data_IF_105427423942
#
_entry.id   IF_105427423942
#
_cell.length_a   1.000
_cell.length_b   1.000
_cell.length_c   1.000
_cell.angle_alpha   90.00
_cell.angle_beta   90.00
_cell.angle_gamma   90.00
#
_symmetry.space_group_name_H-M   'P 1'
#
loop_
_entity.id
_entity.type
_entity.pdbx_description
1 polymer ?
#
# COMPACT_ATOMS: atom_id res chain seq x y z
N UNK A 1 28.01 43.29 -22.89
CA UNK A 1 28.33 41.96 -22.46
C UNK A 1 27.06 40.92 -21.56
N UNK A 2 26.33 40.44 -22.27
CA UNK A 2 25.65 39.77 -21.15
C UNK A 2 25.83 38.78 -20.64
N UNK A 3 26.14 38.40 -19.70
CA UNK A 3 26.23 37.30 -18.39
C UNK A 3 24.94 36.87 -18.06
N UNK A 4 25.05 35.11 -19.49
CA UNK A 4 23.62 34.27 -18.42
C UNK A 4 24.52 33.59 -17.72
N UNK A 5 23.75 33.58 -16.38
CA UNK A 5 23.77 32.65 -15.00
C UNK A 5 23.60 30.54 -15.96
N UNK A 6 24.88 30.22 -15.13
CA UNK A 6 24.36 28.53 -15.60
C UNK A 6 23.11 28.36 -15.09
N UNK A 7 22.24 27.19 -15.33
CA UNK A 7 21.72 26.55 -14.58
C UNK A 7 21.99 25.59 -13.92
N UNK A 8 21.95 25.38 -12.73
CA UNK A 8 22.33 24.10 -11.96
C UNK A 8 21.40 23.03 -12.22
N UNK A 9 21.47 22.00 -12.36
CA UNK A 9 19.88 20.95 -12.78
C UNK A 9 19.58 20.19 -11.71
N UNK A 10 20.17 20.62 -10.61
CA UNK A 10 19.77 20.26 -8.79
C UNK A 10 19.78 19.06 -8.88
N UNK A 11 19.71 18.08 -10.22
CA UNK A 11 20.27 16.41 -9.86
C UNK A 11 21.80 15.92 -8.87
N UNK A 12 21.62 15.92 -8.47
CA UNK A 12 22.86 15.31 -7.46
C UNK A 12 22.83 13.38 -7.98
N UNK A 13 23.70 13.08 -7.87
CA UNK A 13 24.09 11.55 -8.22
C UNK A 13 22.75 10.90 -8.03
N UNK A 14 22.15 9.86 -8.75
CA UNK A 14 21.08 8.42 -7.92
C UNK A 14 21.03 8.19 -6.69
N UNK A 15 20.32 8.03 -5.97
CA UNK A 15 20.02 7.85 -4.85
C UNK A 15 20.44 6.10 -4.55
N UNK A 16 20.88 5.11 -3.91
CA UNK A 16 20.38 3.94 -4.36
C UNK A 16 19.41 3.48 -4.42
N UNK A 17 19.12 2.52 -4.81
CA UNK A 17 17.84 2.04 -4.98
C UNK A 17 16.95 2.00 -3.28
N UNK A 18 16.12 3.10 -2.76
CA UNK A 18 15.32 2.01 -1.63
C UNK A 18 14.95 0.69 -1.81
N UNK A 19 15.36 -0.45 -1.08
CA UNK A 19 14.92 -1.88 -1.32
C UNK A 19 13.09 -1.82 -1.11
N UNK A 20 12.52 -2.32 -2.29
CA UNK A 20 11.09 -1.99 -2.55
C UNK A 20 10.95 -2.28 -0.72
N UNK A 21 9.62 -2.18 -0.70
CA UNK A 21 8.97 -2.13 0.85
C UNK A 21 8.41 -4.07 0.38
N UNK A 22 8.41 -4.43 -0.27
CA UNK A 22 7.86 -5.87 -0.44
C UNK A 22 9.05 -6.36 -0.29
N UNK A 23 10.01 -6.20 -0.48
CA UNK A 23 11.26 -7.21 0.03
C UNK A 23 12.15 -7.65 1.96
N UNK A 24 10.87 -6.51 2.25
CA UNK A 24 10.92 -6.90 3.39
C UNK A 24 10.02 -7.77 4.23
N UNK A 25 10.65 -8.88 5.28
CA UNK A 25 9.93 -10.05 6.33
C UNK A 25 8.79 -9.40 6.75
N UNK A 26 7.10 -9.56 6.62
CA UNK A 26 6.11 -8.93 7.13
C UNK A 26 6.58 -9.05 8.61
N UNK A 27 5.91 -8.22 9.63
CA UNK A 27 5.76 -8.21 10.63
C UNK A 27 4.48 -7.98 11.84
N UNK A 28 3.74 -7.05 11.02
CA UNK A 28 2.28 -6.73 11.16
C UNK A 28 1.31 -7.71 10.72
N UNK A 29 0.18 -7.21 11.31
CA UNK A 29 -1.05 -7.98 10.30
C UNK A 29 -1.25 -7.05 9.71
N UNK A 30 -1.92 -7.69 7.98
CA UNK A 30 -3.18 -7.10 7.61
C UNK A 30 -4.20 -6.79 7.73
N UNK A 31 -4.81 -5.74 7.75
CA UNK A 31 -6.20 -4.68 8.48
C UNK A 31 -7.06 -5.66 7.50
N UNK A 32 -6.98 -6.31 6.82
CA UNK A 32 -8.53 -7.48 5.67
C UNK A 32 -7.80 -8.35 6.31
N UNK A 33 -7.05 -9.32 6.18
CA UNK A 33 -7.11 -10.59 6.63
C UNK A 33 -6.51 -11.41 7.82
N UNK A 34 -5.58 -10.23 8.52
CA UNK A 34 -5.52 -10.88 9.48
C UNK A 34 -3.62 -11.52 9.72
N UNK A 35 -3.65 -11.84 8.23
CA UNK A 35 -1.91 -12.52 8.08
C UNK A 35 -1.21 -11.42 8.02
N UNK A 36 0.16 -12.07 8.98
CA UNK A 36 0.83 -11.31 9.45
C UNK A 36 2.15 -10.97 7.95
N UNK A 37 2.27 -9.39 7.46
CA UNK A 37 2.61 -9.03 5.94
C UNK A 37 3.05 -8.23 5.97
N UNK A 38 2.79 -6.99 7.06
CA UNK A 38 2.79 -5.88 6.25
C UNK A 38 4.35 -5.44 7.17
N UNK A 39 5.30 -4.82 6.55
CA UNK A 39 6.57 -4.66 7.31
C UNK A 39 6.83 -3.81 7.77
N UNK A 40 6.11 -3.03 8.20
CA UNK A 40 5.91 -1.90 9.12
C UNK A 40 4.59 -1.60 9.44
N UNK A 41 4.40 -0.94 10.77
CA UNK A 41 3.19 -0.50 11.47
C UNK A 41 1.82 -0.53 9.99
N UNK A 42 1.00 -0.41 10.52
CA UNK A 42 -0.21 -0.41 9.63
C UNK A 42 -0.49 1.31 9.40
N UNK A 43 -0.54 1.92 10.54
CA UNK A 43 -0.15 3.68 10.02
C UNK A 43 0.57 4.00 9.44
N UNK A 44 1.96 3.37 9.12
CA UNK A 44 3.27 3.44 8.11
C UNK A 44 3.40 2.97 6.94
N UNK A 45 2.59 1.83 6.65
CA UNK A 45 2.89 0.99 5.56
C UNK A 45 1.51 1.33 4.58
N UNK A 46 2.04 3.09 4.39
CA UNK A 46 0.69 3.34 3.11
C UNK A 46 1.27 2.91 2.09
N UNK A 47 0.21 2.06 1.19
CA UNK A 47 -0.18 2.16 -0.15
C UNK A 47 0.38 0.47 -0.59
N UNK A 48 0.93 -0.02 1.14
CA UNK A 48 1.37 -1.45 0.36
C UNK A 48 0.38 -2.36 0.62
N UNK A 49 0.29 -2.99 -0.57
CA UNK A 49 -0.28 -4.53 -0.96
C UNK A 49 -0.04 -5.92 -0.65
N UNK A 50 -1.30 -6.20 0.55
CA UNK A 50 -1.00 -7.06 0.77
C UNK A 50 -0.48 -8.44 -0.41
N UNK A 51 -0.29 -9.29 0.08
CA UNK A 51 0.72 -10.37 -1.15
C UNK A 51 -1.00 -11.60 -1.03
N UNK A 52 -1.34 -11.48 0.16
CA UNK A 52 -2.12 -12.98 0.57
C UNK A 52 -3.44 -12.26 -0.33
N UNK A 53 -4.11 -11.08 0.51
CA UNK A 53 -5.55 -10.94 0.04
C UNK A 53 -5.89 -9.96 -1.17
N UNK A 54 -4.26 -9.31 -1.67
CA UNK A 54 -4.74 -8.00 -2.39
C UNK A 54 -5.52 -6.61 -1.93
N UNK A 55 -5.63 -6.54 -0.52
CA UNK A 55 -6.15 -5.49 0.19
C UNK A 55 -4.68 -4.44 -0.26
N UNK A 56 -5.00 -3.15 -0.27
CA UNK A 56 -3.94 -2.13 -0.38
C UNK A 56 -4.44 -1.56 0.71
N UNK A 57 -3.37 -1.17 1.41
CA UNK A 57 -3.19 -0.32 3.09
C UNK A 57 -3.49 1.06 2.88
N UNK A 58 -4.95 1.29 2.29
CA UNK A 58 -5.32 2.48 3.10
C UNK A 58 -5.30 3.32 4.26
N UNK A 59 -4.49 3.80 4.53
CA UNK A 59 -4.27 5.13 6.03
C UNK A 59 -4.95 5.96 6.01
N UNK A 60 -5.59 6.24 4.82
CA UNK A 60 -6.51 7.75 5.19
C UNK A 60 -8.19 7.20 5.37
N UNK A 61 -8.57 6.17 5.20
CA UNK A 61 -10.01 6.12 5.83
C UNK A 61 -9.88 5.87 7.43
N UNK A 62 -10.67 6.41 7.77
CA UNK A 62 -10.94 6.87 9.59
C UNK A 62 -11.92 6.14 10.25
N UNK A 63 -12.35 5.02 8.98
CA UNK A 63 -13.50 3.57 9.72
C UNK A 63 -13.26 2.57 8.80
N UNK A 64 -13.58 1.53 9.54
CA UNK A 64 -13.57 0.00 8.74
C UNK A 64 -15.04 -0.08 7.53
N UNK A 65 -15.93 1.04 7.74
CA UNK A 65 -17.31 1.21 6.84
C UNK A 65 -16.78 2.51 5.83
N UNK A 66 -15.70 3.27 6.10
CA UNK A 66 -15.53 4.10 4.60
C UNK A 66 -14.94 3.33 3.73
N UNK A 67 -15.02 3.44 2.23
CA UNK A 67 -14.88 3.40 0.60
C UNK A 67 -13.48 3.64 1.11
N UNK A 68 -12.39 2.48 0.61
CA UNK A 68 -11.01 2.74 0.74
C UNK A 68 -10.98 3.21 -1.10
N UNK A 69 -10.83 4.33 -1.98
CA UNK A 69 -10.35 4.52 -3.65
C UNK A 69 -9.04 3.65 -4.03
N UNK A 70 -8.49 3.57 -3.00
CA UNK A 70 -6.94 2.33 -3.13
C UNK A 70 -7.61 0.84 -3.77
N UNK A 71 -8.78 0.52 -2.94
CA UNK A 71 -9.73 -0.81 -2.88
C UNK A 71 -11.30 -0.81 -3.63
N UNK A 72 -10.79 0.23 -4.41
CA UNK A 72 -11.90 0.05 -5.72
C UNK A 72 -13.70 0.77 -5.03
N UNK A 73 -13.61 1.35 -3.91
CA UNK A 73 -14.77 1.77 -2.89
C UNK A 73 -15.15 1.21 -2.29
N UNK A 74 -15.02 -0.31 -2.14
CA UNK A 74 -14.81 -1.44 -1.10
C UNK A 74 -14.67 -0.71 0.32
N UNK A 75 -15.26 -1.08 1.23
CA UNK A 75 -14.69 -1.20 2.66
C UNK A 75 -13.53 -1.92 3.20
N UNK A 76 -13.33 -1.45 4.15
CA UNK A 76 -12.44 -2.84 4.79
C UNK A 76 -13.52 -4.13 5.34
N UNK A 77 -14.54 -3.77 6.37
CA UNK A 77 -15.80 -4.44 6.82
C UNK A 77 -15.76 -5.57 5.07
N UNK A 78 -16.06 -4.93 3.79
CA UNK A 78 -16.33 -5.68 2.73
C UNK A 78 -15.20 -6.72 2.26
N UNK A 79 -13.82 -5.90 2.43
CA UNK A 79 -12.99 -7.00 2.42
C UNK A 79 -12.70 -7.69 2.91
N UNK A 80 -13.08 -7.43 4.20
CA UNK A 80 -12.54 -9.02 5.36
C UNK A 80 -13.63 -10.06 5.29
N UNK A 81 -15.32 -9.66 4.48
CA UNK A 81 -16.39 -10.50 4.34
C UNK A 81 -15.80 -11.27 2.90
N UNK A 82 -15.58 -10.33 2.18
CA UNK A 82 -14.78 -11.23 0.65
C UNK A 82 -14.06 -12.10 0.49
N UNK A 83 -12.67 -11.81 1.70
CA UNK A 83 -11.52 -13.04 2.25
C UNK A 83 -12.42 -14.12 3.06
N UNK A 84 -12.99 -14.11 3.70
CA UNK A 84 -14.06 -15.40 4.31
C UNK A 84 -14.59 -16.00 3.23
N UNK A 85 -15.06 -15.63 1.66
CA UNK A 85 -15.45 -15.95 0.98
C UNK A 85 -14.84 -16.57 0.09
N UNK A 86 -13.71 -15.89 -0.39
CA UNK A 86 -12.93 -15.76 -1.55
C UNK A 86 -11.74 -16.43 -1.79
N UNK A 87 -11.24 -15.92 -0.43
CA UNK A 87 -10.13 -15.84 0.06
C UNK A 87 -8.97 -14.36 -0.10
N UNK A 88 -9.55 -13.70 -1.21
CA UNK A 88 -8.70 -12.57 -2.01
C UNK A 88 -10.10 -11.16 -1.06
N UNK A 89 -9.70 -9.70 -0.99
CA UNK A 89 -10.61 -8.93 -0.60
C UNK A 89 -11.98 -8.09 -1.85
N UNK A 90 -11.10 -8.60 -2.86
CA UNK A 90 -12.09 -8.61 -3.83
C UNK A 90 -12.42 -9.92 -4.64
N UNK A 91 -13.77 -10.02 -5.04
CA UNK A 91 -14.00 -11.26 -5.36
C UNK A 91 -13.50 -11.06 -7.11
N UNK A 92 -13.25 -10.28 -7.84
CA UNK A 92 -12.95 -9.65 -9.26
C UNK A 92 -11.35 -10.48 -9.14
N UNK A 93 -10.81 -10.48 -8.03
CA UNK A 93 -9.26 -11.19 -7.76
C UNK A 93 -9.03 -12.49 -7.65
N UNK A 94 -10.11 -12.81 -7.69
CA UNK A 94 -9.91 -14.64 -7.47
C UNK A 94 -9.21 -15.43 -8.89
N UNK A 95 -8.92 -16.46 -8.17
CA UNK A 95 -7.78 -17.24 -9.25
C UNK A 95 -9.09 -18.23 -10.08
#
# INVERSE_FOLDING_TARGET
MFYAPKAFNGYGPPEPPIPAAQDRPGRYPCPCCGQITLPVPPEEAVAYICPVCWWENDVFISSDNEPSDENHGLTLSQGRENVRRFGTCDPRMKR
#
